data_IF_337379250241
#
_entry.id   IF_337379250241
#
_cell.length_a   1.000
_cell.length_b   1.000
_cell.length_c   1.000
_cell.angle_alpha   90.00
_cell.angle_beta   90.00
_cell.angle_gamma   90.00
#
_symmetry.space_group_name_H-M   'P 1'
#
loop_
_entity.id
_entity.type
_entity.pdbx_description
1 polymer ?
#
# COMPACT_ATOMS: atom_id res chain seq x y z
N UNK A 1 -8.56 -5.05 22.61
CA UNK A 1 -8.39 -4.78 21.33
C UNK A 1 -8.77 -6.48 21.04
N UNK A 2 -9.92 -6.31 20.34
CA UNK A 2 -10.91 -7.82 20.40
C UNK A 2 -10.05 -9.45 19.37
N UNK A 3 -10.47 -10.45 20.45
CA UNK A 3 -9.66 -11.28 20.26
C UNK A 3 -10.77 -12.07 18.77
N UNK A 4 -11.39 -11.32 18.19
CA UNK A 4 -12.08 -11.92 17.04
C UNK A 4 -11.14 -12.57 15.90
N UNK A 5 -9.98 -12.14 16.41
CA UNK A 5 -9.01 -12.26 14.66
C UNK A 5 -8.19 -13.55 15.63
N UNK A 6 -8.08 -14.17 16.09
CA UNK A 6 -7.24 -14.84 17.04
C UNK A 6 -8.04 -16.40 16.53
N UNK A 7 -9.30 -17.02 16.30
CA UNK A 7 -10.13 -18.04 15.69
C UNK A 7 -8.90 -18.85 14.68
N UNK A 8 -8.16 -19.74 14.36
CA UNK A 8 -7.63 -20.14 13.07
C UNK A 8 -8.52 -20.17 12.14
N UNK A 9 -9.66 -20.27 11.91
CA UNK A 9 -10.90 -20.36 10.88
C UNK A 9 -10.95 -18.87 10.60
N UNK A 10 -10.98 -17.92 11.47
CA UNK A 10 -11.30 -16.54 10.57
C UNK A 10 -9.97 -16.18 10.54
N UNK A 11 -8.71 -16.26 10.92
CA UNK A 11 -7.36 -15.72 10.58
C UNK A 11 -7.23 -16.16 8.47
N UNK A 12 -7.82 -17.61 8.68
CA UNK A 12 -7.36 -18.07 7.21
C UNK A 12 -8.62 -17.57 6.43
N UNK A 13 -10.02 -17.08 6.51
CA UNK A 13 -11.00 -16.97 5.79
C UNK A 13 -10.21 -15.13 5.78
N UNK A 14 -9.70 -14.50 6.50
CA UNK A 14 -8.92 -12.89 6.44
C UNK A 14 -7.82 -13.19 5.20
N UNK A 15 -7.35 -13.80 5.63
CA UNK A 15 -5.83 -13.82 4.58
C UNK A 15 -6.50 -14.26 3.20
N UNK A 16 -7.03 -15.39 2.50
CA UNK A 16 -8.04 -15.45 1.81
C UNK A 16 -8.42 -14.14 1.06
N UNK A 17 -9.15 -13.49 1.60
CA UNK A 17 -10.04 -12.32 1.31
C UNK A 17 -8.56 -11.40 0.78
N UNK A 18 -7.57 -10.97 1.90
CA UNK A 18 -6.71 -10.33 1.89
C UNK A 18 -5.60 -10.53 0.34
N UNK A 19 -5.76 -11.85 0.38
CA UNK A 19 -4.71 -11.95 -1.33
C UNK A 19 -5.49 -11.69 -2.53
N UNK A 20 -7.02 -12.04 -2.06
CA UNK A 20 -7.86 -11.86 -3.68
C UNK A 20 -7.82 -10.37 -3.34
N UNK A 21 -8.04 -9.73 -3.18
CA UNK A 21 -7.85 -8.10 -2.58
C UNK A 21 -6.33 -7.86 -3.41
N UNK A 22 -5.22 -8.31 -3.24
CA UNK A 22 -3.91 -7.77 -3.12
C UNK A 22 -4.27 -8.47 -4.87
N UNK A 23 -4.79 -9.51 -5.46
CA UNK A 23 -3.98 -9.89 -6.57
C UNK A 23 -5.07 -9.10 -7.52
N UNK A 24 -6.18 -8.50 -6.91
CA UNK A 24 -6.94 -7.44 -7.89
C UNK A 24 -6.22 -6.04 -8.35
N UNK A 25 -5.71 -5.78 -7.13
CA UNK A 25 -5.27 -4.50 -7.10
C UNK A 25 -3.72 -3.80 -7.41
N UNK A 26 -2.55 -5.07 -7.42
CA UNK A 26 -1.23 -5.40 -7.48
C UNK A 26 -0.74 -4.83 -9.22
N UNK A 27 -1.23 -5.60 -9.60
CA UNK A 27 -1.17 -4.93 -11.23
C UNK A 27 -1.29 -3.83 -11.77
N UNK A 28 -2.54 -3.10 -11.32
CA UNK A 28 -2.79 -1.37 -12.06
C UNK A 28 -1.89 -0.31 -10.93
N UNK A 29 -2.00 -0.71 -9.62
CA UNK A 29 -1.28 0.00 -8.49
C UNK A 29 0.41 0.11 -8.98
N UNK A 30 1.11 -1.30 -9.58
CA UNK A 30 2.58 -0.99 -10.09
C UNK A 30 2.34 -0.59 -11.75
N UNK A 31 1.48 -0.54 -12.34
CA UNK A 31 1.82 0.80 -13.59
C UNK A 31 1.19 2.11 -12.71
N UNK A 32 0.58 2.59 -12.48
CA UNK A 32 0.58 3.77 -11.93
C UNK A 32 1.90 4.13 -10.90
N UNK A 33 2.26 3.26 -9.87
CA UNK A 33 3.49 3.76 -9.41
C UNK A 33 4.85 3.53 -10.50
N UNK A 34 4.86 2.99 -11.78
CA UNK A 34 6.00 2.93 -12.52
C UNK A 34 5.71 4.24 -13.67
N UNK A 35 4.59 4.80 -14.02
CA UNK A 35 4.44 6.32 -14.46
C UNK A 35 5.09 7.39 -13.22
N UNK A 36 4.84 7.14 -12.31
CA UNK A 36 5.53 8.01 -11.17
C UNK A 36 7.03 7.78 -10.75
N UNK A 37 7.55 6.94 -11.41
CA UNK A 37 9.24 6.79 -11.08
C UNK A 37 9.34 5.48 -10.11
N UNK A 38 8.11 4.99 -9.31
CA UNK A 38 8.27 4.12 -8.20
C UNK A 38 8.31 2.74 -8.77
N UNK A 39 9.03 1.69 -8.45
CA UNK A 39 8.99 0.31 -8.26
C UNK A 39 8.23 -0.34 -6.59
N UNK A 40 6.64 -1.62 -6.77
CA UNK A 40 6.20 -1.95 -5.47
C UNK A 40 6.54 -3.25 -5.79
N UNK A 41 7.34 -3.21 -4.29
CA UNK A 41 7.24 -4.23 -3.76
C UNK A 41 6.39 -4.79 -2.76
N UNK A 42 5.69 -6.18 -2.86
CA UNK A 42 5.04 -6.61 -1.80
C UNK A 42 5.62 -6.95 -0.42
N UNK A 43 5.52 -6.77 0.78
CA UNK A 43 5.78 -7.13 1.88
C UNK A 43 4.86 -7.71 3.14
N UNK A 44 5.76 -8.11 3.90
CA UNK A 44 4.47 -8.53 5.30
C UNK A 44 3.77 -9.93 5.14
N UNK A 45 2.71 -10.44 5.89
CA UNK A 45 2.61 -11.45 6.13
C UNK A 45 1.01 -12.15 5.23
N UNK A 46 0.46 -10.99 5.14
CA UNK A 46 -0.26 -11.09 3.79
C UNK A 46 -1.59 -11.35 5.04
N UNK A 47 -1.53 -11.64 6.44
CA UNK A 47 -2.16 -12.63 7.05
C UNK A 47 -4.06 -11.61 8.16
N UNK A 48 -3.57 -10.24 7.68
CA UNK A 48 -4.42 -9.37 8.20
C UNK A 48 -4.61 -8.33 6.66
N UNK A 49 -3.38 -7.49 6.74
CA UNK A 49 -3.38 -6.07 5.84
C UNK A 49 -2.18 -6.22 4.92
N UNK A 50 -1.81 -5.64 4.32
CA UNK A 50 -1.47 -5.77 2.92
C UNK A 50 -0.54 -4.74 2.87
N UNK A 51 0.94 -5.34 2.85
CA UNK A 51 2.16 -3.89 3.27
C UNK A 51 2.28 -3.95 1.88
N UNK A 52 2.68 -2.60 1.17
CA UNK A 52 3.62 -2.41 0.09
C UNK A 52 4.57 -1.43 0.23
N UNK A 53 5.59 -1.61 -0.09
CA UNK A 53 6.89 -1.05 -0.42
C UNK A 53 7.45 -0.04 -1.75
N UNK A 54 7.25 1.47 -2.01
CA UNK A 54 7.00 2.08 -2.81
C UNK A 54 8.47 2.02 -3.16
N UNK A 55 9.20 1.89 -3.92
CA UNK A 55 11.20 2.46 -3.83
C UNK A 55 11.36 3.06 -5.58
N UNK A 56 11.79 4.37 -5.18
CA UNK A 56 11.98 5.16 -5.94
C UNK A 56 13.08 5.11 -7.24
N UNK A 57 12.66 4.67 -8.48
CA UNK A 57 13.64 3.62 -9.39
C UNK A 57 14.15 4.54 -10.85
N UNK A 58 13.46 5.88 -10.39
CA UNK A 58 13.84 6.97 -11.67
C UNK A 58 14.61 8.42 -11.02
N UNK A 59 15.56 9.03 -11.56
CA UNK A 59 15.89 10.21 -10.87
C UNK A 59 14.74 10.91 -11.05
N UNK A 60 13.65 11.30 -11.98
CA UNK A 60 12.81 12.08 -12.02
C UNK A 60 11.38 11.62 -11.39
N UNK A 61 11.21 10.75 -10.20
CA UNK A 61 10.15 10.16 -9.69
C UNK A 61 9.40 11.14 -9.07
N UNK A 62 8.09 11.11 -8.83
CA UNK A 62 6.92 12.09 -8.48
C UNK A 62 7.21 12.58 -6.41
N UNK A 63 6.43 13.62 -6.44
CA UNK A 63 6.68 13.24 -4.94
C UNK A 63 5.51 12.31 -4.26
N UNK A 64 6.36 11.47 -3.30
CA UNK A 64 5.23 10.75 -2.55
C UNK A 64 3.70 10.80 -2.29
N UNK A 65 3.48 12.35 -2.17
CA UNK A 65 1.62 12.77 -1.96
C UNK A 65 1.51 12.55 -3.54
N UNK A 66 1.63 12.99 -4.81
CA UNK A 66 1.38 12.65 -6.23
C UNK A 66 1.33 11.01 -6.83
N UNK A 67 2.03 10.14 -6.02
CA UNK A 67 2.16 8.43 -6.41
C UNK A 67 0.70 8.15 -5.03
N UNK A 68 0.48 8.89 -4.28
CA UNK A 68 -0.50 8.21 -2.74
C UNK A 68 -1.49 8.18 -3.42
N UNK A 69 -1.97 9.71 -4.42
CA UNK A 69 -3.28 10.45 -4.85
C UNK A 69 -4.00 9.26 -5.95
N UNK A 70 -2.62 8.96 -6.75
CA UNK A 70 -2.92 7.94 -7.84
C UNK A 70 -3.34 6.69 -7.45
N UNK A 71 -2.75 6.58 -6.71
CA UNK A 71 -2.71 5.08 -5.94
C UNK A 71 -4.15 4.75 -5.31
N UNK A 72 -5.02 5.72 -4.54
CA UNK A 72 -5.83 5.80 -4.08
C UNK A 72 -7.06 5.92 -5.23
N UNK A 73 -7.04 6.64 -6.10
CA UNK A 73 -7.71 6.83 -7.20
C UNK A 73 -7.85 5.47 -7.97
N UNK A 74 -6.95 4.70 -8.28
CA UNK A 74 -6.71 2.97 -8.85
C UNK A 74 -7.68 2.02 -8.08
N UNK A 75 -6.82 2.14 -6.81
CA UNK A 75 -7.53 1.40 -5.95
C UNK A 75 -9.30 1.15 -5.53
N UNK A 76 -9.80 2.59 -5.72
CA UNK A 76 -10.58 3.15 -5.65
C UNK A 76 -11.92 2.74 -6.78
N UNK A 77 -11.15 2.77 -7.60
CA UNK A 77 -11.76 2.20 -8.89
C UNK A 77 -11.98 0.83 -9.16
N UNK A 78 -11.01 0.05 -8.63
CA UNK A 78 -11.33 -1.59 -8.79
C UNK A 78 -12.50 -2.11 -7.49
N UNK A 79 -12.45 -1.42 -5.82
CA UNK A 79 -12.45 -1.41 -4.82
C UNK A 79 -13.56 -0.80 -4.78
N UNK A 80 -14.51 0.02 -5.42
CA UNK A 80 -15.61 1.00 -5.34
C UNK A 80 -14.86 2.69 -4.10
N UNK A 81 -14.28 2.39 -3.22
CA UNK A 81 -13.40 3.29 -2.93
C UNK A 81 -12.24 3.21 -1.91
N UNK A 82 -11.33 4.11 -2.12
CA UNK A 82 -10.40 4.19 -0.97
C UNK A 82 -10.00 5.39 -0.78
N UNK A 83 -9.40 5.79 0.49
CA UNK A 83 -8.64 6.87 0.43
C UNK A 83 -7.45 6.41 1.80
N UNK A 84 -6.77 7.83 2.14
CA UNK A 84 -5.59 7.75 3.29
C UNK A 84 -6.81 7.99 4.52
N UNK A 85 -5.94 7.03 5.72
CA UNK A 85 -6.51 7.12 6.72
C UNK A 85 -5.29 7.60 7.55
N UNK A 86 -5.79 8.95 8.25
CA UNK A 86 -4.75 9.05 9.64
C UNK A 86 -3.72 10.00 8.92
N UNK A 87 -2.90 10.24 9.66
CA UNK A 87 -1.68 11.04 9.50
C UNK A 87 -0.57 10.14 8.66
N UNK A 88 0.57 10.96 8.34
CA UNK A 88 1.65 10.36 7.35
C UNK A 88 2.71 10.28 8.64
N UNK A 89 2.85 8.66 8.64
CA UNK A 89 4.07 8.43 9.55
C UNK A 89 5.09 8.49 8.95
N UNK A 90 6.39 8.71 9.81
CA UNK A 90 7.72 8.56 9.41
C UNK A 90 9.02 7.43 9.77
N UNK A 91 9.07 6.65 9.40
CA UNK A 91 9.79 5.23 9.44
C UNK A 91 11.34 4.71 9.27
N UNK A 92 12.26 4.00 10.08
CA UNK A 92 13.33 4.31 9.51
C UNK A 92 13.87 4.36 8.04
N UNK A 93 15.03 5.00 7.64
CA UNK A 93 15.39 5.08 6.64
C UNK A 93 14.80 6.31 6.27
N UNK A 94 14.04 7.22 6.58
CA UNK A 94 13.13 8.07 6.12
C UNK A 94 12.33 7.78 5.28
N UNK A 95 11.36 6.65 5.32
CA UNK A 95 10.62 6.16 4.82
C UNK A 95 8.81 7.16 5.12
N UNK A 96 7.81 7.46 4.24
CA UNK A 96 7.00 8.09 4.90
C UNK A 96 6.11 6.42 4.37
N UNK A 97 5.07 6.53 5.85
CA UNK A 97 4.20 5.88 5.77
C UNK A 97 2.60 6.16 5.50
N UNK A 98 2.00 5.36 4.91
CA UNK A 98 0.72 5.75 4.54
C UNK A 98 -0.09 4.65 5.11
N UNK A 99 -1.61 4.66 5.73
CA UNK A 99 -2.39 3.82 5.75
C UNK A 99 -3.54 4.13 4.81
N UNK A 100 -3.58 3.04 3.78
CA UNK A 100 -4.79 3.20 2.85
C UNK A 100 -6.41 2.55 3.34
N UNK A 101 -7.57 2.87 3.22
CA UNK A 101 -8.73 2.40 3.45
C UNK A 101 -9.42 2.03 2.42
N UNK A 102 -9.74 0.80 2.54
CA UNK A 102 -11.51 0.58 1.19
C UNK A 102 -12.22 0.20 1.62
N UNK A 103 -13.77 0.30 0.55
CA UNK A 103 -14.86 -0.14 1.54
C UNK A 103 -14.73 -1.52 1.76
N UNK A 104 -14.24 -2.64 1.72
CA UNK A 104 -14.48 -3.57 2.55
C UNK A 104 -13.90 -3.77 4.28
N UNK A 105 -13.31 -2.59 4.86
CA UNK A 105 -13.33 -2.59 6.28
C UNK A 105 -12.52 -3.88 6.58
N UNK A 106 -12.13 -4.46 6.32
CA UNK A 106 -11.14 -5.66 6.50
C UNK A 106 -9.76 -5.90 5.67
N UNK A 107 -9.23 -5.15 6.59
CA UNK A 107 -7.66 -5.01 6.18
C UNK A 107 -7.12 -3.69 5.72
N UNK A 108 -6.19 -3.10 6.52
CA UNK A 108 -5.75 -1.72 5.79
C UNK A 108 -4.76 -2.25 4.44
N UNK A 109 -4.43 -1.16 3.83
CA UNK A 109 -3.27 -1.12 2.62
C UNK A 109 -2.33 0.18 3.27
N UNK A 110 -0.81 -0.86 3.63
CA UNK A 110 0.00 0.19 4.80
C UNK A 110 0.93 0.16 3.54
N UNK A 111 0.92 1.59 2.66
CA UNK A 111 1.84 1.92 1.72
C UNK A 111 3.52 2.86 2.27
N UNK A 112 4.30 1.88 1.91
CA UNK A 112 5.26 2.83 2.70
C UNK A 112 6.17 3.50 1.44
N UNK A 113 6.57 4.46 1.48
CA UNK A 113 7.44 4.87 0.50
C UNK A 113 8.80 5.45 1.16
N UNK A 114 9.48 5.07 0.03
CA UNK A 114 11.00 5.43 0.47
C UNK A 114 11.15 6.94 -0.23
N UNK A 115 11.96 7.71 0.29
CA UNK A 115 12.37 8.93 0.05
C UNK A 115 13.39 9.07 -1.16
N UNK A 116 13.14 10.00 -2.27
CA UNK A 116 13.90 10.27 -3.15
C UNK A 116 15.06 11.08 -2.40
N UNK A 117 16.49 10.06 -2.94
CA UNK A 117 17.73 10.40 -2.71
C UNK A 117 18.28 11.02 -4.00
N UNK A 118 18.91 12.15 -3.64
CA UNK A 118 19.66 12.80 -4.69
C UNK A 118 21.05 12.00 -4.29
N UNK A 119 21.91 11.56 -5.34
CA UNK A 119 23.10 10.91 -5.35
C UNK A 119 23.54 12.36 -5.87
N UNK A 120 24.56 13.29 -5.01
CA UNK A 120 25.56 14.31 -6.04
C UNK A 120 26.61 12.82 -6.05
N UNK A 121 27.29 13.43 -7.62
CA UNK A 121 28.03 12.52 -8.46
C UNK A 121 29.45 12.24 -7.62
#
# INVERSE_FOLDING_TARGET
MSGIYQAPAMRAATGAFIESVLAAILPPVREVARDHGYAIAVHGSLARDIDLLACPWREDADPADELVKSIVVVIGSILGRCCQNGPVGIKPHGRRAYTLIHNGHIGEIDLSIMPIVTVEP
#
